data_IF_052765067343
#
_entry.id   IF_052765067343
#
_cell.length_a   1.000
_cell.length_b   1.000
_cell.length_c   1.000
_cell.angle_alpha   90.00
_cell.angle_beta   90.00
_cell.angle_gamma   90.00
#
_symmetry.space_group_name_H-M   'P 1'
#
loop_
_entity.id
_entity.type
_entity.pdbx_description
1 polymer ?
#
# COMPACT_ATOMS: atom_id res chain seq x y z
N UNK A 1 27.17 3.46 -0.69
CA UNK A 1 27.20 3.85 0.15
C UNK A 1 26.32 3.82 1.28
N UNK A 2 27.68 3.71 2.29
CA UNK A 2 27.08 3.31 3.69
C UNK A 2 26.13 4.11 4.43
N UNK A 3 25.35 3.61 5.01
CA UNK A 3 24.43 3.98 5.93
C UNK A 3 25.13 4.98 6.93
N UNK A 4 24.63 6.22 7.27
CA UNK A 4 25.03 6.78 8.80
C UNK A 4 24.60 6.47 10.20
N UNK A 5 25.44 6.59 10.97
CA UNK A 5 25.22 6.03 11.99
C UNK A 5 23.76 6.06 12.78
N UNK A 6 23.62 7.17 12.45
CA UNK A 6 22.53 7.69 12.87
C UNK A 6 21.00 7.27 12.49
N UNK A 7 20.83 6.73 11.05
CA UNK A 7 19.97 6.08 10.44
C UNK A 7 20.06 4.41 11.13
N UNK A 8 21.44 3.94 11.28
CA UNK A 8 21.53 2.82 11.49
C UNK A 8 20.56 2.67 13.12
N UNK A 9 20.85 3.24 13.81
CA UNK A 9 20.16 3.47 15.11
C UNK A 9 18.83 3.37 15.03
N UNK A 10 17.96 4.62 13.89
CA UNK A 10 16.62 4.78 13.44
C UNK A 10 16.08 3.45 13.41
N UNK A 11 16.98 2.77 12.86
CA UNK A 11 16.63 1.04 11.89
C UNK A 11 16.12 0.65 13.12
N UNK A 12 17.27 0.30 14.14
CA UNK A 12 16.87 -0.31 15.43
C UNK A 12 15.77 -0.09 16.60
N UNK A 13 15.35 1.34 15.99
CA UNK A 13 14.53 1.84 17.11
C UNK A 13 13.24 0.90 17.36
N UNK A 14 13.16 0.33 18.61
CA UNK A 14 12.43 -0.54 19.05
C UNK A 14 10.57 -0.02 19.65
N UNK A 15 9.84 -0.87 19.00
CA UNK A 15 8.71 0.34 19.51
C UNK A 15 7.28 -1.05 19.36
N UNK A 16 7.78 -2.03 20.58
CA UNK A 16 6.75 -2.89 20.39
C UNK A 16 4.96 -2.53 20.49
N UNK A 17 4.89 -1.76 21.08
CA UNK A 17 3.57 -0.90 21.37
C UNK A 17 2.68 -0.56 19.86
N UNK A 18 3.70 0.03 18.67
CA UNK A 18 3.03 0.54 17.33
C UNK A 18 2.77 -1.00 16.84
N UNK A 19 3.79 -2.53 16.94
CA UNK A 19 3.57 -3.95 16.21
C UNK A 19 2.56 -4.13 17.22
N UNK A 20 2.15 -3.83 18.42
CA UNK A 20 0.69 -4.73 19.05
C UNK A 20 -0.49 -3.98 18.23
N UNK A 21 -0.24 -2.65 18.34
CA UNK A 21 -1.65 -1.94 17.73
C UNK A 21 -1.85 -2.02 16.26
N UNK A 22 -0.54 -2.33 15.62
CA UNK A 22 -0.83 -3.49 14.02
C UNK A 22 -2.01 -4.41 14.30
N UNK A 23 -1.80 -5.60 14.80
CA UNK A 23 -2.13 -6.42 15.00
C UNK A 23 -3.54 -6.55 15.37
N UNK A 24 -3.90 -5.47 16.95
CA UNK A 24 -4.75 -4.73 17.49
C UNK A 24 -5.91 -4.62 16.54
N UNK A 25 -5.32 -3.66 15.86
CA UNK A 25 -6.26 -2.71 14.58
C UNK A 25 -6.65 -3.96 13.38
N UNK A 26 -6.05 -4.91 12.98
CA UNK A 26 -6.36 -5.58 12.25
C UNK A 26 -5.65 -4.93 11.04
N UNK A 27 -4.63 -4.32 11.02
CA UNK A 27 -3.81 -3.67 9.58
C UNK A 27 -2.60 -5.16 9.31
N UNK A 28 -2.45 -5.88 10.76
CA UNK A 28 -1.51 -7.25 10.26
C UNK A 28 -2.21 -8.05 11.07
N UNK A 29 -1.75 -9.59 10.00
CA UNK A 29 -2.58 -10.56 10.52
C UNK A 29 -2.07 -11.47 11.28
N UNK A 30 -0.60 -11.02 11.69
CA UNK A 30 0.27 -11.49 12.29
C UNK A 30 1.33 -10.37 12.55
N UNK A 31 2.22 -10.83 14.22
CA UNK A 31 3.29 -10.18 14.84
C UNK A 31 3.95 -9.51 14.04
N UNK A 32 4.30 -11.03 13.16
CA UNK A 32 5.83 -11.49 12.13
C UNK A 32 5.55 -9.85 10.99
N UNK A 33 4.75 -10.06 10.49
CA UNK A 33 4.28 -8.97 9.36
C UNK A 33 4.14 -7.82 9.92
N UNK A 34 3.74 -7.63 11.29
CA UNK A 34 3.38 -6.38 12.07
C UNK A 34 5.14 -5.38 11.95
N UNK A 35 5.52 -6.64 12.29
CA UNK A 35 7.24 -6.21 12.76
C UNK A 35 8.05 -5.54 11.02
N UNK A 36 7.91 -6.77 10.03
CA UNK A 36 8.51 -6.07 8.86
C UNK A 36 7.21 -4.99 8.58
N UNK A 37 6.43 -4.58 8.86
CA UNK A 37 5.81 -3.35 8.16
C UNK A 37 6.24 -1.98 8.80
N UNK A 38 6.17 -2.24 10.55
CA UNK A 38 7.21 -1.53 11.25
C UNK A 38 8.58 -0.96 10.73
N UNK A 39 9.00 -2.20 10.13
CA UNK A 39 10.78 -2.03 10.19
C UNK A 39 10.65 -1.23 8.46
N UNK A 40 9.81 -1.47 7.47
CA UNK A 40 9.57 -0.85 6.21
C UNK A 40 9.31 0.58 6.14
N UNK A 41 8.08 1.09 7.70
CA UNK A 41 8.06 2.31 7.58
C UNK A 41 9.40 3.26 8.31
N UNK A 42 10.50 2.32 9.04
CA UNK A 42 11.21 2.84 9.18
C UNK A 42 12.31 3.42 8.87
N UNK A 43 12.77 2.26 7.56
CA UNK A 43 13.49 2.56 6.07
C UNK A 43 12.38 3.17 5.32
N UNK A 44 11.66 3.83 5.12
CA UNK A 44 10.74 4.66 3.98
C UNK A 44 11.35 6.05 4.79
N UNK A 45 11.40 6.17 5.93
CA UNK A 45 11.56 7.23 6.40
C UNK A 45 13.64 8.01 6.58
N UNK A 46 14.08 6.98 6.80
CA UNK A 46 15.34 6.82 6.75
C UNK A 46 16.06 6.92 5.08
N UNK A 47 15.00 6.42 4.62
CA UNK A 47 15.12 6.63 2.63
C UNK A 47 14.70 8.58 2.40
N UNK A 48 14.00 8.18 2.91
CA UNK A 48 13.33 10.27 2.82
C UNK A 48 14.41 10.95 2.80
N UNK A 49 15.22 10.57 4.09
CA UNK A 49 16.13 11.53 5.04
C UNK A 49 17.42 11.07 3.98
N UNK A 50 17.90 9.90 3.53
CA UNK A 50 18.94 9.73 3.33
C UNK A 50 18.97 10.53 1.57
N UNK A 51 18.16 10.85 0.96
CA UNK A 51 17.87 11.43 -0.34
C UNK A 51 17.12 13.03 -0.46
N UNK A 52 17.41 13.63 0.04
CA UNK A 52 16.60 15.33 0.36
C UNK A 52 16.83 15.82 -1.39
N UNK A 53 17.44 15.69 -1.96
CA UNK A 53 16.70 15.76 -3.43
C UNK A 53 16.21 15.40 -4.08
N UNK A 54 15.17 14.43 -3.90
CA UNK A 54 14.36 13.65 -4.55
C UNK A 54 13.08 13.19 -3.00
N UNK A 55 11.78 13.49 -3.43
CA UNK A 55 10.58 13.68 -2.90
C UNK A 55 10.12 12.36 -3.18
N UNK A 56 9.82 11.16 -2.31
CA UNK A 56 9.35 9.90 -2.75
C UNK A 56 8.05 10.00 -1.98
N UNK A 57 6.91 9.93 -2.73
CA UNK A 57 5.63 9.46 -1.80
C UNK A 57 5.54 7.71 -1.28
N UNK A 58 4.49 8.07 -0.90
CA UNK A 58 4.46 6.62 0.15
C UNK A 58 3.55 5.92 -1.53
N UNK A 59 4.18 4.47 -1.43
CA UNK A 59 3.59 3.66 -2.18
C UNK A 59 3.44 2.34 -1.78
N UNK A 60 3.78 1.92 -0.35
CA UNK A 60 2.49 0.60 0.00
C UNK A 60 1.53 1.71 1.18
N UNK A 61 -0.32 1.20 0.74
CA UNK A 61 -1.00 1.04 1.53
C UNK A 61 -0.85 0.48 3.00
N UNK A 62 0.20 -0.72 3.30
CA UNK A 62 0.05 -0.97 4.64
C UNK A 62 1.47 -0.58 5.35
N UNK A 63 2.28 -0.21 4.33
CA UNK A 63 3.05 0.52 5.12
C UNK A 63 2.80 1.64 5.78
N UNK A 64 1.95 2.55 4.96
CA UNK A 64 1.58 4.07 5.29
C UNK A 64 0.80 3.87 6.57
N UNK A 65 -0.45 2.74 6.65
CA UNK A 65 -0.75 1.98 8.00
C UNK A 65 0.12 2.18 8.98
N UNK A 66 1.65 1.78 9.38
CA UNK A 66 2.15 1.26 9.77
C UNK A 66 2.46 2.36 10.12
N UNK A 67 3.13 3.54 9.16
CA UNK A 67 4.19 5.04 9.51
C UNK A 67 2.41 5.92 10.40
N UNK A 68 1.53 5.86 10.23
CA UNK A 68 0.27 6.64 10.27
C UNK A 68 0.26 5.86 11.70
N UNK A 69 0.07 4.40 12.16
CA UNK A 69 0.06 4.13 13.69
C UNK A 69 0.98 4.36 14.50
N UNK A 70 2.41 4.35 14.07
CA UNK A 70 3.44 5.32 14.85
C UNK A 70 3.25 6.37 15.78
N UNK A 71 3.01 7.56 14.23
CA UNK A 71 2.03 8.76 14.27
C UNK A 71 1.38 9.21 15.78
N UNK A 72 0.09 7.91 16.00
CA UNK A 72 -0.49 8.03 17.02
C UNK A 72 0.25 8.23 18.13
N UNK A 73 1.44 7.50 18.31
CA UNK A 73 2.50 7.48 19.70
C UNK A 73 2.96 9.11 19.55
N UNK A 74 2.00 10.08 20.15
CA UNK A 74 2.85 11.57 19.80
C UNK A 74 3.92 11.95 20.29
N UNK A 75 4.08 11.25 21.80
CA UNK A 75 5.65 11.93 22.33
C UNK A 75 6.54 11.05 21.94
N UNK A 76 6.66 9.49 21.13
CA UNK A 76 7.50 8.63 20.66
C UNK A 76 7.91 8.59 19.52
N UNK A 77 6.73 9.03 18.71
CA UNK A 77 7.32 10.03 17.56
C UNK A 77 7.99 10.68 16.99
N UNK A 78 7.82 11.41 18.26
CA UNK A 78 8.26 13.31 18.05
C UNK A 78 9.91 13.05 18.05
N UNK A 79 10.04 12.20 19.90
CA UNK A 79 11.25 11.78 20.46
C UNK A 79 12.57 11.60 19.33
N UNK A 80 11.42 10.36 18.80
CA UNK A 80 12.27 9.82 17.35
C UNK A 80 12.42 10.62 16.31
N UNK A 81 11.86 11.07 15.72
CA UNK A 81 12.07 12.18 14.98
C UNK A 81 13.45 13.44 15.17
N UNK A 82 13.34 14.09 16.35
CA UNK A 82 13.90 14.82 16.99
C UNK A 82 15.60 13.73 17.16
N UNK A 83 15.51 12.88 17.42
CA UNK A 83 16.49 12.09 18.41
C UNK A 83 17.39 11.85 17.09
N UNK A 84 16.65 11.19 15.91
CA UNK A 84 17.61 10.48 14.84
C UNK A 84 17.50 11.41 13.50
N UNK A 85 16.66 12.81 13.35
CA UNK A 85 16.64 13.13 12.00
C UNK A 85 16.69 14.79 12.86
N UNK A 86 17.14 15.38 13.41
CA UNK A 86 16.85 16.69 14.20
C UNK A 86 15.72 17.21 14.15
N UNK A 87 14.67 16.90 13.51
CA UNK A 87 13.47 17.27 13.52
C UNK A 87 11.96 16.73 13.33
N UNK A 88 10.83 17.15 13.95
CA UNK A 88 9.31 16.29 13.41
C UNK A 88 9.44 15.94 11.85
N UNK A 89 9.34 14.79 12.06
CA UNK A 89 9.12 14.36 10.14
C UNK A 89 7.24 14.27 10.30
N UNK A 90 6.92 15.05 9.78
CA UNK A 90 5.71 15.55 9.21
C UNK A 90 5.01 14.64 8.61
N UNK A 91 3.90 14.01 8.52
CA UNK A 91 3.15 13.04 7.40
C UNK A 91 1.99 13.91 7.14
N UNK A 92 1.71 13.81 5.96
CA UNK A 92 0.81 14.61 5.41
C UNK A 92 -0.09 13.97 4.48
N UNK A 93 -1.15 13.77 4.42
CA UNK A 93 -2.23 12.53 3.73
C UNK A 93 -2.33 13.34 2.34
N UNK A 94 -2.23 12.23 1.34
CA UNK A 94 -2.33 12.96 -0.24
C UNK A 94 -4.30 13.45 -0.21
N UNK A 95 -4.43 14.50 -0.44
CA UNK A 95 -5.64 15.23 -0.37
C UNK A 95 -5.64 14.95 -1.73
N UNK A 96 -6.76 14.29 -2.47
CA UNK A 96 -7.01 14.58 -4.23
C UNK A 96 -6.37 13.44 -4.93
N UNK A 97 -5.28 13.18 -4.77
CA UNK A 97 -4.13 12.56 -5.90
C UNK A 97 -2.92 13.50 -5.34
N UNK A 98 -3.20 14.52 -5.35
CA UNK A 98 -2.42 15.81 -5.85
C UNK A 98 -1.28 15.73 -4.14
N UNK A 99 -0.27 14.95 -3.97
CA UNK A 99 0.84 15.50 -3.08
C UNK A 99 1.08 17.19 -2.86
N UNK A 100 0.70 17.96 -2.37
CA UNK A 100 1.45 19.64 -2.63
C UNK A 100 2.46 19.32 -2.72
N UNK A 101 3.21 19.25 -2.14
CA UNK A 101 4.73 18.90 -2.04
C UNK A 101 5.51 17.81 -2.91
N UNK A 102 5.01 17.05 -3.86
CA UNK A 102 5.62 16.84 -5.11
C UNK A 102 5.47 17.86 -6.30
N UNK A 103 6.36 18.67 -6.57
CA UNK A 103 6.53 19.31 -7.51
C UNK A 103 7.38 18.39 -8.97
N UNK A 104 8.04 17.11 -8.47
CA UNK A 104 8.69 16.05 -8.93
C UNK A 104 8.92 14.92 -8.02
N UNK A 105 7.96 13.95 -7.49
CA UNK A 105 7.66 12.80 -7.24
C UNK A 105 9.06 11.93 -7.83
N UNK A 106 9.27 11.57 -7.23
CA UNK A 106 10.31 10.32 -7.46
C UNK A 106 9.30 9.34 -7.65
N UNK A 107 9.54 8.60 -9.22
CA UNK A 107 8.94 7.26 -9.76
C UNK A 107 8.98 6.20 -8.76
N UNK A 108 8.17 5.32 -9.17
CA UNK A 108 8.38 4.05 -7.60
C UNK A 108 10.05 3.31 -7.91
N UNK A 109 10.07 3.46 -9.45
CA UNK A 109 11.09 2.87 -10.28
C UNK A 109 12.36 3.78 -9.23
N UNK A 110 12.45 4.47 -9.32
CA UNK A 110 13.60 5.28 -8.85
C UNK A 110 13.63 5.08 -6.69
N UNK A 111 12.33 4.62 -6.60
CA UNK A 111 12.43 4.33 -5.06
C UNK A 111 12.83 3.60 -4.65
N UNK A 112 12.50 2.53 -5.64
CA UNK A 112 13.25 1.07 -5.79
C UNK A 112 14.06 0.99 -5.70
N UNK A 113 15.04 1.14 -7.07
CA UNK A 113 16.39 1.62 -6.77
C UNK A 113 17.27 2.25 -5.33
N UNK A 114 16.49 3.29 -5.60
CA UNK A 114 17.15 3.68 -4.11
C UNK A 114 17.50 3.23 -2.72
N UNK A 115 15.96 2.34 -2.56
CA UNK A 115 16.03 1.67 -1.40
C UNK A 115 17.21 -0.09 -1.86
N UNK A 116 17.16 -0.18 -2.53
CA UNK A 116 17.89 -1.49 -2.97
C UNK A 116 19.23 -1.03 -2.80
N UNK A 117 19.93 0.09 -3.29
CA UNK A 117 21.22 0.19 -2.92
C UNK A 117 21.26 1.22 -1.72
N UNK A 118 20.49 1.67 -0.88
CA UNK A 118 20.63 1.78 0.36
C UNK A 118 20.95 0.86 1.44
N UNK A 119 20.17 0.37 1.34
CA UNK A 119 19.75 -0.95 1.98
C UNK A 119 20.59 -2.10 2.31
N UNK A 120 21.10 -2.61 0.71
CA UNK A 120 21.67 -3.78 0.15
C UNK A 120 20.95 -5.00 -0.11
N UNK A 121 19.70 -4.57 -0.20
CA UNK A 121 18.72 -5.90 -0.17
C UNK A 121 17.50 -5.35 -1.28
N UNK A 122 16.98 -6.09 -1.95
CA UNK A 122 16.08 -6.25 -3.02
C UNK A 122 14.76 -5.57 -2.32
N UNK A 123 13.63 -4.97 -2.77
CA UNK A 123 12.59 -4.30 -2.19
C UNK A 123 11.33 -4.91 -1.84
N UNK A 124 11.24 -5.58 0.01
CA UNK A 124 10.59 -6.51 -0.09
C UNK A 124 9.05 -6.31 -0.62
N UNK A 125 8.14 -7.28 -0.53
CA UNK A 125 6.74 -7.76 -1.16
C UNK A 125 5.95 -6.52 -0.36
N UNK A 126 6.14 -6.36 0.68
CA UNK A 126 5.15 -5.68 1.23
C UNK A 126 4.82 -3.45 0.39
N UNK A 127 5.91 -3.86 -0.02
CA UNK A 127 5.79 -2.07 -1.30
C UNK A 127 4.61 -2.94 -2.27
N UNK A 128 4.39 -3.67 -2.40
CA UNK A 128 3.66 -3.88 -3.86
C UNK A 128 1.91 -4.12 -3.31
N UNK A 129 1.31 -3.20 -3.57
CA UNK A 129 -0.05 -3.18 -2.52
C UNK A 129 -1.00 -4.71 -3.00
N UNK A 130 -1.07 -4.90 -4.40
CA UNK A 130 -1.25 -6.35 -5.18
C UNK A 130 -0.82 -7.61 -4.52
N UNK A 131 0.73 -7.50 -3.53
CA UNK A 131 0.85 -8.58 -3.02
C UNK A 131 0.42 -8.34 -1.71
N UNK A 132 -0.25 -7.41 -0.77
CA UNK A 132 -1.00 -7.38 0.74
C UNK A 132 -2.17 -7.70 0.39
N UNK A 133 -3.06 -7.39 -0.74
CA UNK A 133 -4.59 -7.94 -0.18
C UNK A 133 -5.09 -9.13 0.31
N UNK A 134 -5.58 -8.76 1.06
CA UNK A 134 -6.15 -9.48 2.61
C UNK A 134 -8.03 -9.84 2.24
N UNK A 135 -8.59 -10.51 2.85
CA UNK A 135 -10.16 -10.25 2.84
C UNK A 135 -10.94 -9.31 3.67
N UNK A 136 -10.29 -9.19 4.33
CA UNK A 136 -9.89 -8.00 5.65
C UNK A 136 -10.03 -6.76 5.00
N UNK A 137 -8.85 -6.18 3.76
CA UNK A 137 -8.82 -5.30 3.43
C UNK A 137 -10.22 -4.69 2.86
N UNK A 138 -9.86 -3.68 2.92
CA UNK A 138 -10.70 -2.27 2.21
C UNK A 138 -9.85 -1.91 1.04
N UNK A 139 -10.92 -1.95 0.05
CA UNK A 139 -9.92 -1.33 -1.33
C UNK A 139 -10.90 -0.30 -1.94
N UNK A 140 -10.96 1.36 -2.67
CA UNK A 140 -11.62 1.83 -3.85
C UNK A 140 -11.21 1.66 -4.91
N UNK A 141 -12.34 1.72 -5.70
CA UNK A 141 -12.37 1.22 -7.22
C UNK A 141 -12.30 3.31 -7.64
N UNK A 142 -10.90 3.69 -8.31
CA UNK A 142 -11.18 4.65 -9.10
C UNK A 142 -11.76 4.35 -10.08
N UNK A 143 -11.64 2.97 -10.61
CA UNK A 143 -12.37 3.34 -11.74
C UNK A 143 -14.26 3.34 -11.89
N UNK A 144 -14.86 3.33 -10.67
CA UNK A 144 -16.07 3.14 -10.65
C UNK A 144 -16.79 4.17 -11.32
N UNK A 145 -18.30 3.97 -11.76
CA UNK A 145 -18.86 3.97 -12.84
C UNK A 145 -18.35 4.61 -14.65
N UNK A 146 -17.30 4.76 -14.71
CA UNK A 146 -16.93 3.95 -16.21
C UNK A 146 -15.93 2.68 -15.97
N UNK A 147 -16.51 1.84 -15.44
CA UNK A 147 -16.04 0.47 -15.98
C UNK A 147 -17.33 -0.16 -16.18
N UNK A 148 -17.64 -1.25 -17.09
CA UNK A 148 -18.07 -2.21 -17.54
C UNK A 148 -18.04 -4.02 -17.49
N UNK A 149 -19.21 -4.58 -17.40
CA UNK A 149 -19.19 -5.86 -17.62
C UNK A 149 -19.11 -6.37 -18.74
N UNK A 150 -18.88 -7.47 -19.46
CA UNK A 150 -18.98 -8.04 -20.71
C UNK A 150 -18.94 -9.46 -20.43
N UNK A 151 -19.60 -10.10 -21.29
CA UNK A 151 -19.73 -11.95 -20.95
C UNK A 151 -19.97 -12.25 -21.87
N UNK A 152 -19.37 -13.42 -22.96
CA UNK A 152 -19.58 -13.73 -23.88
C UNK A 152 -19.99 -15.14 -23.68
N UNK A 153 -20.26 -15.77 -21.92
CA UNK A 153 -20.87 -17.01 -21.86
C UNK A 153 -19.88 -18.04 -21.10
N UNK A 154 -18.52 -17.69 -21.86
CA UNK A 154 -17.20 -18.84 -21.17
C UNK A 154 -16.21 -17.60 -20.39
N UNK A 155 -16.16 -16.42 -20.65
CA UNK A 155 -15.23 -15.37 -19.89
C UNK A 155 -16.12 -14.16 -19.57
N UNK A 156 -15.83 -13.62 -18.35
CA UNK A 156 -16.32 -12.44 -18.11
C UNK A 156 -15.22 -11.27 -18.24
N UNK A 157 -15.68 -10.20 -18.64
CA UNK A 157 -14.03 -8.96 -19.17
C UNK A 157 -15.02 -8.19 -18.07
N UNK A 158 -13.98 -7.24 -17.56
CA UNK A 158 -13.94 -5.79 -16.96
C UNK A 158 -13.22 -5.25 -18.15
N UNK A 159 -14.34 -4.10 -18.54
CA UNK A 159 -13.79 -3.15 -19.27
C UNK A 159 -14.10 -1.22 -18.83
N UNK A 160 -13.05 -0.81 -19.06
CA UNK A 160 -12.73 0.62 -19.29
C UNK A 160 -14.38 1.47 -19.92
N UNK A 161 -13.93 2.91 -19.87
CA UNK A 161 -15.13 3.56 -20.68
C UNK A 161 -14.06 3.64 -22.50
N UNK A 162 -13.43 3.44 -22.52
CA UNK A 162 -12.97 3.36 -24.01
C UNK A 162 -13.02 2.34 -24.67
N UNK A 163 -13.92 1.34 -23.85
CA UNK A 163 -13.55 -0.35 -23.82
C UNK A 163 -12.68 -0.97 -24.48
N UNK A 164 -11.41 -0.59 -23.50
CA UNK A 164 -10.24 -1.93 -23.58
C UNK A 164 -10.42 -2.61 -22.10
N UNK A 165 -10.15 -4.15 -22.27
CA UNK A 165 -10.71 -4.51 -21.41
C UNK A 165 -9.60 -4.79 -20.33
N UNK A 166 -9.62 -4.12 -19.32
CA UNK A 166 -8.76 -4.03 -17.59
C UNK A 166 -8.87 -5.53 -17.31
N UNK A 167 -9.59 -6.42 -17.31
CA UNK A 167 -9.52 -8.00 -16.39
C UNK A 167 -10.34 -8.58 -17.67
N UNK A 168 -10.02 -10.31 -17.36
CA UNK A 168 -10.40 -10.92 -18.17
C UNK A 168 -10.64 -11.97 -17.65
N UNK A 169 -11.96 -12.94 -17.20
CA UNK A 169 -11.47 -14.14 -16.00
C UNK A 169 -13.02 -15.10 -16.64
N UNK A 170 -12.71 -15.92 -16.02
CA UNK A 170 -13.68 -17.08 -16.04
C UNK A 170 -15.29 -16.45 -15.68
N UNK A 171 -16.63 -16.81 -16.28
CA UNK A 171 -17.65 -16.63 -16.07
C UNK A 171 -17.88 -16.96 -14.57
N UNK A 172 -17.85 -17.92 -14.38
CA UNK A 172 -17.92 -18.40 -12.91
C UNK A 172 -16.98 -17.27 -11.85
N UNK A 173 -16.55 -15.91 -12.05
CA UNK A 173 -16.86 -15.22 -11.63
C UNK A 173 -17.49 -13.06 -11.91
N UNK A 174 -18.41 -13.80 -12.52
CA UNK A 174 -19.33 -13.15 -13.37
C UNK A 174 -19.64 -12.20 -12.15
N UNK A 175 -20.78 -12.69 -11.00
CA UNK A 175 -21.01 -11.94 -10.09
C UNK A 175 -20.03 -11.07 -9.48
N UNK A 176 -18.99 -11.32 -9.62
CA UNK A 176 -17.92 -10.71 -8.84
C UNK A 176 -17.50 -9.51 -9.55
N UNK A 177 -17.59 -9.61 -10.83
CA UNK A 177 -16.82 -8.99 -11.90
C UNK A 177 -17.77 -7.29 -12.19
N UNK A 178 -19.67 -8.11 -12.17
CA UNK A 178 -20.29 -7.33 -12.16
C UNK A 178 -20.45 -6.06 -10.50
N UNK A 179 -19.96 -6.42 -9.67
CA UNK A 179 -20.46 -6.02 -8.91
C UNK A 179 -18.79 -5.07 -8.59
N UNK A 180 -18.16 -5.36 -8.53
CA UNK A 180 -16.46 -4.33 -8.71
C UNK A 180 -17.04 -3.57 -9.56
N UNK A 181 -17.86 -3.50 -10.92
CA UNK A 181 -17.79 -2.37 -12.46
C UNK A 181 -18.85 -1.30 -11.49
N UNK A 182 -19.64 -1.36 -10.78
CA UNK A 182 -20.84 -0.36 -9.73
C UNK A 182 -20.76 0.10 -8.63
N UNK A 183 -19.55 -0.75 -8.11
CA UNK A 183 -19.15 -0.26 -6.50
C UNK A 183 -17.64 0.47 -6.60
N UNK A 184 -17.82 1.62 -5.26
CA UNK A 184 -16.88 2.64 -5.46
C UNK A 184 -15.91 2.44 -4.12
N UNK A 185 -16.52 1.58 -3.60
CA UNK A 185 -15.36 1.13 -2.42
C UNK A 185 -16.17 -0.09 -1.56
N UNK A 186 -15.33 -1.40 -1.28
CA UNK A 186 -15.99 -2.22 -0.76
C UNK A 186 -14.68 -3.53 -0.12
N UNK A 187 -15.09 -4.13 0.85
CA UNK A 187 -14.24 -5.10 1.35
C UNK A 187 -13.73 -6.27 0.60
N UNK A 188 -12.32 -6.77 0.17
CA UNK A 188 -12.49 -8.15 -0.58
C UNK A 188 -13.48 -9.15 -0.76
N UNK A 189 -13.17 -9.58 1.40
CA UNK A 189 -14.76 -10.83 1.74
C UNK A 189 -15.84 -10.23 0.84
N UNK A 190 -16.09 -9.44 0.41
CA UNK A 190 -17.76 -8.67 0.39
C UNK A 190 -17.80 -8.88 -1.29
N UNK A 191 -16.70 -9.32 -2.02
CA UNK A 191 -16.99 -9.79 -3.55
C UNK A 191 -18.09 -11.06 -3.74
N UNK A 192 -19.21 -11.54 -4.36
CA UNK A 192 -19.85 -12.53 -4.34
C UNK A 192 -19.89 -13.68 -5.26
N UNK A 193 -20.67 -14.12 -5.15
CA UNK A 193 -20.36 -15.17 -6.52
C UNK A 193 -19.78 -16.69 -5.73
N UNK A 194 -19.65 -16.48 -4.47
CA UNK A 194 -19.13 -18.26 -3.83
C UNK A 194 -17.80 -18.40 -4.21
N UNK A 195 -17.02 -17.10 -4.79
CA UNK A 195 -15.98 -17.47 -4.56
C UNK A 195 -14.79 -17.41 -3.53
N UNK A 196 -14.15 -18.22 -3.09
CA UNK A 196 -13.13 -18.52 -2.31
C UNK A 196 -12.70 -16.91 -1.70
N UNK A 197 -11.85 -17.19 -0.33
CA UNK A 197 -11.10 -15.90 -0.09
C UNK A 197 -10.04 -15.61 -1.09
N UNK A 198 -8.74 -17.01 -1.46
CA UNK A 198 -8.04 -16.95 -2.27
C UNK A 198 -8.47 -16.16 -3.83
N UNK A 199 -9.56 -17.02 -4.22
CA UNK A 199 -10.43 -16.41 -5.59
C UNK A 199 -10.85 -14.95 -5.24
N UNK A 200 -11.29 -14.23 -4.35
CA UNK A 200 -11.41 -13.17 -4.27
C UNK A 200 -10.37 -12.31 -4.17
N UNK A 201 -8.88 -12.44 -3.41
CA UNK A 201 -8.28 -11.91 -3.60
C UNK A 201 -6.75 -11.82 -5.02
N UNK A 202 -7.52 -12.82 -5.72
CA UNK A 202 -6.50 -13.07 -6.74
C UNK A 202 -7.04 -12.44 -8.05
N UNK A 203 -9.01 -12.26 -7.70
CA UNK A 203 -9.18 -11.84 -9.10
C UNK A 203 -9.12 -9.84 -8.63
N UNK A 204 -8.52 -9.27 -7.71
CA UNK A 204 -8.27 -8.35 -7.79
C UNK A 204 -6.74 -7.73 -7.61
N UNK A 205 -5.64 -8.65 -7.22
CA UNK A 205 -4.50 -8.04 -7.74
C UNK A 205 -4.32 -7.71 -8.75
N UNK A 206 -4.60 -7.78 -10.25
CA UNK A 206 -4.21 -7.51 -11.32
C UNK A 206 -5.27 -6.10 -11.40
N UNK A 207 -6.22 -5.57 -10.65
CA UNK A 207 -6.64 -4.39 -10.73
C UNK A 207 -5.71 -3.36 -9.87
N UNK A 208 -5.36 -3.83 -8.80
CA UNK A 208 -4.49 -3.13 -7.82
C UNK A 208 -3.06 -2.77 -8.97
N UNK A 209 -2.85 -3.97 -9.52
CA UNK A 209 -1.07 -3.20 -10.69
C UNK A 209 -1.31 -2.42 -11.30
N UNK A 210 -2.79 -2.75 -11.81
CA UNK A 210 -3.19 -1.54 -13.05
C UNK A 210 -3.71 -0.36 -12.67
N UNK A 211 -3.85 -0.04 -11.25
CA UNK A 211 -4.14 1.43 -10.72
C UNK A 211 -5.62 1.44 -10.54
N UNK A 212 -6.39 0.57 -10.80
CA UNK A 212 -7.61 0.63 -11.34
C UNK A 212 -8.75 0.36 -10.09
N UNK A 213 -8.13 0.01 -9.06
CA UNK A 213 -8.46 -0.40 -7.48
C UNK A 213 -6.77 0.22 -6.86
N UNK A 214 -7.41 0.27 -5.69
CA UNK A 214 -6.12 0.95 -4.54
C UNK A 214 -6.78 0.71 -3.49
N UNK A 215 -5.77 -0.03 -2.43
CA UNK A 215 -5.66 -0.55 -1.01
C UNK A 215 -6.16 1.29 -0.10
N UNK A 216 -6.89 0.83 0.10
CA UNK A 216 -7.83 2.19 1.39
C UNK A 216 -6.80 2.31 2.45
N UNK A 217 -6.03 3.44 2.93
CA UNK A 217 -5.79 3.79 3.90
C UNK A 217 -6.09 3.34 5.09
#
# INVERSE_FOLDING_TARGET
MALAAEHERALAFSAPFVVDRLVKDRVADSVAQAEELFTEAKRYLVLCEATPETSFGMHSAMVDAAWHTFVLFTTEYADFGMQYFGRYLHHAPVVDGLDPALTQAGSFEHFRQRYEELFAQPLPTVWYDDSTLAPARRVINDGSGVLSARSDGHTVQLVDGNGDAVLTVNALASDAVDFIARTCDFYVRELPGGLTDDEKVGLLQPLVRAGVIRLAP
#
